data_IF_703631870142
#
_entry.id   IF_703631870142
#
_cell.length_a   1.000
_cell.length_b   1.000
_cell.length_c   1.000
_cell.angle_alpha   90.00
_cell.angle_beta   90.00
_cell.angle_gamma   90.00
#
_symmetry.space_group_name_H-M   'P 1'
#
loop_
_entity.id
_entity.type
_entity.pdbx_description
1 polymer ?
#
# COMPACT_ATOMS: atom_id res chain seq x y z
N UNK A 1 -24.65 -3.56 12.77
CA UNK A 1 -23.59 -2.94 12.80
C UNK A 1 -22.45 -3.75 11.50
N UNK A 2 -21.59 -3.69 10.45
CA UNK A 2 -21.32 -4.15 10.37
C UNK A 2 -19.60 -3.98 10.92
N UNK A 3 -18.84 -4.82 11.30
CA UNK A 3 -17.55 -4.37 11.97
C UNK A 3 -16.35 -4.34 11.25
N UNK A 4 -15.24 -3.47 11.28
CA UNK A 4 -14.54 -2.57 10.31
C UNK A 4 -13.75 -3.37 10.75
N UNK A 5 -12.96 -4.63 9.77
CA UNK A 5 -11.86 -5.38 10.08
C UNK A 5 -10.82 -4.95 9.66
N UNK A 6 -9.76 -5.70 9.44
CA UNK A 6 -8.03 -5.21 9.23
C UNK A 6 -8.08 -5.43 7.70
N UNK A 7 -8.43 -6.83 7.03
CA UNK A 7 -8.69 -6.69 5.86
C UNK A 7 -9.85 -6.25 5.04
N UNK A 8 -10.67 -5.26 6.02
CA UNK A 8 -10.74 -4.12 5.02
C UNK A 8 -10.62 -2.90 4.49
N UNK A 9 -9.60 -2.90 5.76
CA UNK A 9 -8.98 -1.92 5.90
C UNK A 9 -7.80 -1.73 4.81
N UNK A 10 -6.99 -3.02 4.54
CA UNK A 10 -6.16 -3.82 3.30
C UNK A 10 -6.38 -3.36 2.23
N UNK A 11 -8.07 -3.93 1.75
CA UNK A 11 -8.65 -3.62 0.97
C UNK A 11 -8.54 -2.29 -0.12
N UNK A 12 -9.26 -1.05 0.85
CA UNK A 12 -9.05 -0.13 0.69
C UNK A 12 -7.37 0.23 0.53
N UNK A 13 -6.71 0.27 1.26
CA UNK A 13 -5.36 0.31 0.47
C UNK A 13 -4.83 -0.41 -0.73
N UNK A 14 -5.10 -1.47 -1.28
CA UNK A 14 -5.05 -2.08 -2.54
C UNK A 14 -5.70 -0.89 -3.68
N UNK A 15 -6.75 -0.47 -3.57
CA UNK A 15 -7.62 0.56 -4.27
C UNK A 15 -6.86 1.76 -4.32
N UNK A 16 -7.05 2.63 -3.48
CA UNK A 16 -5.89 3.64 -3.34
C UNK A 16 -4.82 3.38 -3.91
N UNK A 17 -3.71 1.85 -4.08
CA UNK A 17 -2.92 1.86 -5.09
C UNK A 17 -3.03 1.63 -6.43
N UNK A 18 -4.08 1.32 -6.42
CA UNK A 18 -4.82 1.15 -7.76
C UNK A 18 -4.96 2.59 -8.64
N UNK A 19 -5.05 3.29 -8.00
CA UNK A 19 -5.19 4.75 -8.46
C UNK A 19 -4.49 6.06 -8.60
N UNK A 20 -3.43 5.08 -7.86
CA UNK A 20 -2.37 6.55 -7.95
C UNK A 20 -0.62 6.23 -8.04
N UNK A 21 0.15 7.03 -8.32
CA UNK A 21 1.30 7.26 -8.98
C UNK A 21 2.40 6.42 -6.76
N UNK A 22 3.69 6.58 -7.36
CA UNK A 22 4.22 5.76 -6.25
C UNK A 22 4.47 7.10 -5.08
N UNK A 23 4.85 8.23 -5.72
CA UNK A 23 5.24 9.66 -5.26
C UNK A 23 3.87 10.15 -4.08
N UNK A 24 2.69 10.00 -5.19
CA UNK A 24 1.28 10.10 -4.16
C UNK A 24 0.80 9.23 -3.44
N UNK A 25 1.24 7.66 -3.76
CA UNK A 25 0.76 6.81 -2.78
C UNK A 25 1.67 6.65 -1.07
N UNK A 26 3.17 7.00 -1.29
CA UNK A 26 4.16 7.47 -0.10
C UNK A 26 3.24 8.62 0.24
N UNK A 27 2.58 9.75 0.08
CA UNK A 27 2.78 10.94 0.71
C UNK A 27 1.49 10.37 1.17
N UNK A 28 0.53 9.55 0.89
CA UNK A 28 -0.64 9.14 1.54
C UNK A 28 -0.72 8.07 2.62
N UNK A 29 0.22 7.31 2.31
CA UNK A 29 0.63 6.43 3.70
C UNK A 29 1.32 7.03 4.93
N UNK A 30 2.02 8.20 4.84
CA UNK A 30 2.66 9.10 5.66
C UNK A 30 1.63 10.04 6.78
N UNK A 31 0.57 10.33 5.27
CA UNK A 31 -0.45 11.14 6.40
C UNK A 31 -1.53 10.05 7.46
N UNK A 32 -1.97 8.79 6.44
CA UNK A 32 -2.87 7.85 7.31
C UNK A 32 -2.09 7.36 8.14
N UNK A 33 -0.53 7.33 8.50
CA UNK A 33 -0.26 6.49 9.31
C UNK A 33 0.12 7.15 10.38
N UNK A 34 0.24 9.49 10.13
CA UNK A 34 0.24 10.11 11.19
C UNK A 34 -1.36 9.93 12.10
N UNK A 35 -2.28 10.00 10.96
CA UNK A 35 -3.94 9.74 11.60
C UNK A 35 -3.86 8.46 12.38
N UNK A 36 -3.40 7.23 12.09
CA UNK A 36 -3.23 6.14 12.95
C UNK A 36 -2.85 6.62 14.44
N UNK A 37 -2.36 7.19 14.68
CA UNK A 37 -2.02 7.62 15.92
C UNK A 37 -3.11 8.35 16.90
N UNK A 38 -3.97 8.80 16.25
CA UNK A 38 -5.25 9.04 16.58
C UNK A 38 -6.36 8.11 17.10
N UNK A 39 -5.90 6.81 16.85
CA UNK A 39 -6.55 5.30 16.93
C UNK A 39 -5.92 4.98 18.30
N UNK A 40 -6.21 5.57 19.50
CA UNK A 40 -5.34 4.83 20.89
C UNK A 40 -5.85 3.72 21.32
N UNK A 41 -7.32 3.41 21.41
CA UNK A 41 -8.26 2.87 21.51
C UNK A 41 -8.46 1.07 21.16
N UNK A 42 -7.89 -0.18 21.58
CA UNK A 42 -8.79 -0.85 20.67
C UNK A 42 -10.01 -0.92 20.25
N UNK A 43 -10.42 -1.30 19.25
CA UNK A 43 -11.78 -1.33 18.13
C UNK A 43 -11.51 -1.42 16.87
N UNK A 44 -12.67 -1.76 16.35
CA UNK A 44 -13.28 -2.08 14.93
C UNK A 44 -12.23 -1.46 13.69
N UNK A 45 -12.43 0.03 14.09
CA UNK A 45 -11.75 1.49 13.51
C UNK A 45 -10.50 1.67 13.72
N UNK A 46 -9.74 1.13 14.67
CA UNK A 46 -8.37 0.77 15.16
C UNK A 46 -7.58 -0.27 14.18
N UNK A 47 -8.71 -1.64 14.38
CA UNK A 47 -7.93 -2.82 13.12
C UNK A 47 -8.25 -2.07 11.98
N UNK A 48 -9.27 -2.09 11.52
CA UNK A 48 -9.55 -1.23 9.77
C UNK A 48 -8.28 -0.03 9.58
N UNK A 49 -7.73 0.94 10.23
CA UNK A 49 -6.84 1.40 10.01
C UNK A 49 -5.43 1.31 10.02
N UNK A 50 -5.37 0.32 11.17
CA UNK A 50 -4.38 -0.74 11.09
C UNK A 50 -3.69 -1.35 9.63
N UNK A 51 -4.84 -2.05 9.32
CA UNK A 51 -4.73 -2.68 7.81
C UNK A 51 -4.36 -2.10 6.64
N UNK A 52 -5.13 -0.67 6.94
CA UNK A 52 -5.16 0.39 5.70
C UNK A 52 -3.64 1.12 5.61
N UNK A 53 -2.87 1.26 6.96
CA UNK A 53 -1.84 1.76 7.17
C UNK A 53 -0.41 0.49 6.48
N UNK A 54 -0.97 -0.72 7.05
CA UNK A 54 -0.01 -1.70 6.54
C UNK A 54 -0.23 -1.56 4.66
N UNK A 55 -1.02 -2.34 4.60
CA UNK A 55 -1.20 -1.96 2.96
C UNK A 55 -1.01 -0.97 2.58
N UNK A 56 -1.07 -0.03 2.45
CA UNK A 56 -0.09 1.21 1.87
C UNK A 56 1.60 1.30 2.07
N UNK A 57 1.78 0.79 3.31
CA UNK A 57 3.32 0.73 3.54
C UNK A 57 3.61 -0.10 2.81
N UNK A 58 3.33 -1.72 2.66
CA UNK A 58 3.58 -2.76 1.73
C UNK A 58 3.88 -2.35 0.28
N UNK A 59 2.52 -2.20 0.18
CA UNK A 59 2.10 -1.77 -2.06
C UNK A 59 3.64 -0.88 -2.47
N UNK A 60 3.91 0.64 -0.91
CA UNK A 60 4.50 1.25 -1.58
C UNK A 60 5.81 1.05 -1.37
N UNK A 61 6.30 0.13 -0.48
CA UNK A 61 7.73 -0.74 -0.48
C UNK A 61 8.29 -1.15 -1.65
N UNK A 62 7.08 -2.23 -2.14
CA UNK A 62 6.73 -3.05 -3.36
C UNK A 62 7.50 -2.28 -4.54
N UNK A 63 6.98 -1.57 -4.72
CA UNK A 63 6.60 -0.28 -5.65
C UNK A 63 7.96 -0.17 -6.15
N UNK A 64 8.82 0.49 -4.79
CA UNK A 64 10.08 1.42 -4.78
C UNK A 64 11.05 0.38 -5.24
N UNK A 65 11.26 -0.89 -4.55
CA UNK A 65 11.58 -2.37 -5.00
C UNK A 65 11.93 -2.65 -6.26
N UNK A 66 10.75 -2.08 -7.56
CA UNK A 66 10.73 -2.52 -8.81
C UNK A 66 11.00 -1.93 -9.13
N UNK A 67 11.02 -0.04 -8.93
CA UNK A 67 11.79 1.03 -9.71
C UNK A 67 13.26 0.45 -9.62
N UNK A 68 13.47 0.29 -8.24
CA UNK A 68 14.93 0.11 -7.88
C UNK A 68 15.21 -1.23 -8.94
N UNK A 69 15.20 -1.72 -9.18
CA UNK A 69 15.39 -3.28 -9.93
C UNK A 69 15.27 -2.62 -11.39
N UNK A 70 14.42 -2.12 -11.62
CA UNK A 70 14.08 -1.50 -12.99
C UNK A 70 15.45 -0.53 -13.45
N UNK A 71 15.82 0.17 -12.74
CA UNK A 71 16.72 1.12 -12.39
C UNK A 71 18.14 0.53 -12.85
N UNK A 72 18.52 -0.81 -11.89
CA UNK A 72 19.39 -1.36 -12.11
C UNK A 72 19.62 -2.63 -13.38
N UNK A 73 18.49 -2.62 -13.52
CA UNK A 73 18.29 -3.28 -15.09
C UNK A 73 18.76 -2.34 -16.18
N UNK A 74 18.18 -1.33 -16.44
CA UNK A 74 18.71 0.18 -17.02
C UNK A 74 20.18 0.56 -17.45
N UNK A 75 20.90 0.46 -15.90
CA UNK A 75 22.01 1.08 -16.01
C UNK A 75 22.82 0.19 -16.91
N UNK A 76 22.95 -1.68 -16.91
CA UNK A 76 22.91 -3.00 -17.11
C UNK A 76 23.44 -3.11 -18.65
N UNK A 77 22.37 -1.92 -19.68
CA UNK A 77 21.33 -2.36 -20.84
C UNK A 77 20.34 -3.52 -20.95
N UNK A 78 20.09 -3.62 -19.68
CA UNK A 78 18.98 -4.85 -19.67
C UNK A 78 17.35 -4.16 -20.35
N UNK A 79 16.54 -3.96 -20.71
CA UNK A 79 14.62 -4.05 -20.66
C UNK A 79 13.80 -4.96 -19.81
N UNK A 80 13.57 -4.28 -19.10
CA UNK A 80 12.66 -4.97 -18.17
C UNK A 80 11.31 -4.55 -18.14
N UNK A 81 10.25 -5.41 -18.75
CA UNK A 81 8.81 -5.11 -18.59
C UNK A 81 8.54 -5.81 -16.84
N UNK A 82 7.42 -4.66 -16.24
CA UNK A 82 7.17 -5.57 -15.10
C UNK A 82 5.15 -5.57 -15.13
N UNK A 83 4.69 -6.32 -15.33
CA UNK A 83 3.38 -6.56 -15.43
C UNK A 83 2.63 -6.67 -13.91
N UNK A 84 2.04 -5.74 -12.67
CA UNK A 84 1.47 -5.90 -11.60
C UNK A 84 -0.22 -5.91 -11.84
N UNK A 85 -0.43 -7.37 -11.41
CA UNK A 85 -1.83 -7.92 -11.40
C UNK A 85 -2.12 -7.45 -10.17
N UNK A 86 -3.69 -7.00 -9.72
CA UNK A 86 -4.52 -6.98 -8.64
C UNK A 86 -5.77 -7.55 -8.39
N UNK A 87 -5.79 -8.75 -7.64
CA UNK A 87 -6.57 -9.62 -7.55
C UNK A 87 -6.73 -10.81 -7.83
N UNK A 88 -5.75 -11.68 -8.31
CA UNK A 88 -5.88 -13.29 -8.07
C UNK A 88 -6.73 -13.60 -6.71
N UNK A 89 -7.66 -13.97 -7.01
CA UNK A 89 -7.88 -14.87 -5.82
C UNK A 89 -7.44 -16.11 -5.05
N UNK A 90 -6.96 -16.10 -4.09
CA UNK A 90 -6.27 -17.41 -3.59
C UNK A 90 -7.22 -18.27 -3.20
#
# INVERSE_FOLDING_TARGET
MRNLSFEDGYEVAKLIAKGVDLPRLQRIYEVVKKAMECFKEEGDERDFMLGLVEGLGEISRLREDIARIINVAKSMGISIEVNIRYGEEV
#
